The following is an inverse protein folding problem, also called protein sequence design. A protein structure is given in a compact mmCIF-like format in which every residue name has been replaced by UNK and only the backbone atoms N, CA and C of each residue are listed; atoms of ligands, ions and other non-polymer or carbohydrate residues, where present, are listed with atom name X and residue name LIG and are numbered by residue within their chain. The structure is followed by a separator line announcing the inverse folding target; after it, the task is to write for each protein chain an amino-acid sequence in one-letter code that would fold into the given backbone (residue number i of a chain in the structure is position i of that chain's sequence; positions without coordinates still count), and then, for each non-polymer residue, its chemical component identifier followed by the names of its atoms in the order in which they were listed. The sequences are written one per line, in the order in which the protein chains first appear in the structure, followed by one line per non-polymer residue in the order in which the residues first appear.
data_IF_042007973414
#
_entry.id   IF_042007973414
#
_cell.length_a   1.000
_cell.length_b   1.000
_cell.length_c   1.000
_cell.angle_alpha   90.00
_cell.angle_beta   90.00
_cell.angle_gamma   90.00
#
_symmetry.space_group_name_H-M   'P 1'
#
loop_
_entity.id
_entity.type
_entity.pdbx_description
1 polymer ?
#
# COMPACT_ATOMS: atom_id res chain seq x y z
N UNK A 1 -0.34 1.73 15.76
CA UNK A 1 0.52 0.63 15.62
C UNK A 1 -0.09 -0.55 14.35
N UNK A 2 0.83 -0.26 13.16
CA UNK A 2 0.12 -0.94 12.03
C UNK A 2 0.04 -2.72 12.30
N UNK A 3 -1.16 -2.58 12.33
CA UNK A 3 -1.12 -4.31 12.53
C UNK A 3 -0.22 -5.61 11.88
N UNK A 4 0.31 -6.40 12.59
CA UNK A 4 1.29 -7.40 11.61
C UNK A 4 0.18 -8.36 10.97
N UNK A 5 -1.06 -8.42 10.97
CA UNK A 5 -1.77 -9.09 10.16
C UNK A 5 -1.51 -8.28 8.54
N UNK A 6 -1.68 -7.35 8.94
CA UNK A 6 -1.68 -5.90 7.60
C UNK A 6 -0.34 -6.54 6.92
N UNK A 7 0.69 -6.14 7.57
CA UNK A 7 2.09 -5.94 7.28
C UNK A 7 1.83 -7.83 6.63
N UNK A 8 2.23 -8.68 6.80
CA UNK A 8 2.22 -10.22 6.22
C UNK A 8 1.18 -9.94 5.29
N UNK A 9 -0.18 -9.50 4.92
CA UNK A 9 -1.16 -9.49 4.17
C UNK A 9 -0.76 -8.58 2.78
N UNK A 10 0.13 -7.69 2.54
CA UNK A 10 0.85 -6.94 2.23
C UNK A 10 1.86 -6.91 1.54
N UNK A 11 2.63 -8.18 1.99
CA UNK A 11 3.77 -8.38 1.74
C UNK A 11 3.63 -9.83 1.03
N UNK A 12 2.71 -10.24 1.09
CA UNK A 12 2.19 -11.87 0.38
C UNK A 12 1.40 -10.98 -0.39
N UNK A 13 0.98 -10.58 -0.94
CA UNK A 13 -0.11 -10.10 -2.25
C UNK A 13 1.05 -9.30 -3.28
N UNK A 14 1.83 -8.80 -2.75
CA UNK A 14 3.16 -8.27 -3.61
C UNK A 14 3.53 -9.26 -3.91
N UNK A 15 4.74 -10.11 -3.12
CA UNK A 15 5.56 -11.74 -3.49
C UNK A 15 4.39 -12.88 -4.36
N UNK A 16 3.11 -12.28 -4.53
CA UNK A 16 2.22 -12.84 -5.49
C UNK A 16 2.07 -11.75 -7.12
N UNK A 17 2.87 -10.63 -6.98
CA UNK A 17 3.28 -9.99 -8.09
C UNK A 17 1.81 -8.76 -7.77
N UNK A 18 1.24 -8.68 -7.50
CA UNK A 18 -0.06 -7.75 -7.30
C UNK A 18 0.50 -6.31 -6.80
N UNK A 19 0.10 -5.35 -7.15
CA UNK A 19 -0.18 -4.18 -7.09
C UNK A 19 -0.72 -3.39 -5.66
N UNK A 20 0.05 -3.43 -4.65
CA UNK A 20 -0.52 -3.32 -3.72
C UNK A 20 -0.35 -1.76 -3.01
N UNK A 21 -1.53 -0.91 -2.08
CA UNK A 21 -1.66 0.49 -1.80
C UNK A 21 -1.84 0.09 -0.12
N UNK A 22 -0.88 0.47 0.12
CA UNK A 22 -1.21 0.86 1.62
C UNK A 22 -1.50 2.61 1.83
N UNK A 23 -2.78 2.99 2.09
CA UNK A 23 -3.08 4.29 2.51
C UNK A 23 -3.54 4.43 3.95
N UNK A 24 -2.74 5.24 4.52
CA UNK A 24 -2.48 5.52 5.99
C UNK A 24 -1.93 7.31 6.38
N UNK A 25 -2.50 7.83 7.46
CA UNK A 25 -2.05 8.89 8.01
C UNK A 25 -0.35 8.92 7.48
N UNK A 26 0.27 9.99 7.51
CA UNK A 26 1.33 10.18 6.80
C UNK A 26 2.87 9.46 7.64
N UNK A 27 2.53 9.33 9.22
CA UNK A 27 3.18 8.80 10.02
C UNK A 27 2.97 6.97 10.08
N UNK A 28 1.85 6.87 10.20
CA UNK A 28 1.17 5.58 9.71
C UNK A 28 1.70 5.09 8.28
N UNK A 29 1.88 5.47 7.26
CA UNK A 29 2.31 5.41 6.09
C UNK A 29 3.93 4.56 6.31
N UNK A 30 4.79 5.84 7.29
CA UNK A 30 5.91 5.69 7.30
C UNK A 30 6.14 4.61 8.20
N UNK A 31 5.47 4.57 9.17
CA UNK A 31 5.29 3.09 10.17
C UNK A 31 5.61 1.59 9.43
N UNK A 32 4.14 1.56 8.28
CA UNK A 32 4.05 0.18 7.69
C UNK A 32 5.29 -0.03 6.71
N UNK A 33 5.98 1.24 5.84
CA UNK A 33 6.75 0.80 4.95
C UNK A 33 8.18 0.72 6.21
N UNK A 34 8.43 0.81 7.15
CA UNK A 34 9.66 0.58 8.20
C UNK A 34 9.08 -1.08 8.18
N UNK A 35 8.13 -1.24 8.62
CA UNK A 35 7.40 -2.46 8.90
C UNK A 35 7.43 -3.96 8.23
N UNK A 36 7.01 -3.33 7.13
CA UNK A 36 7.12 -4.31 5.59
C UNK A 36 8.97 -4.48 5.14
N UNK A 37 9.50 -3.81 5.59
CA UNK A 37 11.23 -4.09 5.95
C UNK A 37 11.79 -5.02 6.44
N UNK A 38 11.06 -4.52 7.56
CA UNK A 38 11.85 -5.50 9.08
C UNK A 38 11.28 -6.91 8.89
N UNK A 39 9.52 -6.61 8.22
CA UNK A 39 9.12 -8.61 8.10
C UNK A 39 9.67 -9.20 6.62
N UNK A 40 10.95 -8.69 6.07
CA UNK A 40 11.31 -8.76 4.37
C UNK A 40 12.79 -9.43 4.67
N UNK A 41 12.91 -10.97 4.46
CA UNK A 41 13.84 -11.72 4.64
C UNK A 41 14.88 -11.35 3.57
N UNK A 42 16.48 -10.97 3.81
CA UNK A 42 16.92 -10.13 3.44
C UNK A 42 17.37 -10.94 1.27
N UNK A 43 16.71 -12.23 1.82
CA UNK A 43 16.81 -13.27 0.54
C UNK A 43 16.05 -12.74 -0.22
N UNK A 44 14.87 -11.90 -0.39
CA UNK A 44 13.57 -11.60 -1.00
C UNK A 44 14.07 -10.78 -2.14
N UNK A 45 15.13 -10.34 -2.20
CA UNK A 45 15.47 -9.05 -3.46
C UNK A 45 14.58 -8.44 -3.73
N UNK A 46 13.57 -7.82 -2.92
CA UNK A 46 12.68 -6.78 -2.66
C UNK A 46 13.57 -5.59 -2.05
N UNK A 47 13.18 -4.32 -3.68
CA UNK A 47 13.79 -2.93 -3.38
C UNK A 47 13.22 -1.87 -2.63
N UNK A 48 13.44 -1.15 -1.58
CA UNK A 48 12.96 -0.09 -1.28
C UNK A 48 13.12 0.92 -2.08
N UNK A 49 12.38 1.87 -2.04
CA UNK A 49 12.28 3.12 -2.86
C UNK A 49 11.50 4.14 -1.89
N UNK A 50 12.65 5.63 -2.08
CA UNK A 50 12.09 6.55 -1.66
C UNK A 50 12.49 8.27 -2.38
N UNK A 51 11.12 8.56 -3.27
CA UNK A 51 12.08 9.36 -3.79
C UNK A 51 10.41 10.31 -3.99
N UNK A 52 11.03 11.96 -3.40
CA UNK A 52 9.68 13.24 -3.03
C UNK A 52 8.80 12.74 -2.16
N UNK A 53 8.81 11.96 -1.19
CA UNK A 53 8.20 11.40 0.30
C UNK A 53 7.56 10.14 -0.63
N UNK A 54 7.32 9.80 -2.24
CA UNK A 54 6.33 8.36 -2.35
C UNK A 54 7.47 7.40 -1.65
N UNK A 55 7.21 6.45 -0.47
CA UNK A 55 7.65 5.53 -0.50
C UNK A 55 6.85 4.06 -1.07
N UNK A 56 7.65 3.32 -1.59
CA UNK A 56 7.77 1.93 -2.25
C UNK A 56 8.50 0.62 -1.95
N UNK A 57 7.97 -0.21 -1.72
CA UNK A 57 8.79 -1.73 -2.06
C UNK A 57 8.66 -1.99 -3.01
N UNK A 58 9.38 -2.39 -4.15
CA UNK A 58 9.45 -3.22 -5.47
C UNK A 58 10.05 -4.34 -5.32
N UNK A 59 8.84 -5.89 -6.23
CA UNK A 59 9.68 -7.38 -5.83
C UNK A 59 10.22 -7.41 -7.10
N UNK A 60 10.85 -8.90 -7.33
CA UNK A 60 11.44 -9.04 -8.41
C UNK A 60 10.59 -9.67 -9.36
N UNK A 61 9.12 -10.10 -8.95
CA UNK A 61 8.14 -10.49 -9.35
C UNK A 61 7.10 -9.45 -10.52
N UNK A 62 7.40 -8.20 -10.03
CA UNK A 62 6.72 -7.02 -10.61
C UNK A 62 6.05 -6.58 -9.48
N UNK A 63 5.57 -7.11 -8.23
CA UNK A 63 4.61 -6.80 -7.31
C UNK A 63 5.17 -5.81 -6.83
N UNK A 64 4.72 -5.00 -5.93
CA UNK A 64 4.70 -3.33 -5.84
C UNK A 64 4.57 -3.40 -4.01
N UNK A 65 4.42 -2.54 -3.34
CA UNK A 65 3.83 -2.46 -2.10
C UNK A 65 3.99 -0.53 -1.83
N UNK A 66 3.26 0.68 -2.83
CA UNK A 66 3.16 1.74 -2.02
C UNK A 66 2.46 2.10 -1.10
N UNK A 67 3.36 3.09 -0.35
CA UNK A 67 2.90 3.69 0.75
C UNK A 67 2.76 5.25 0.74
N UNK A 68 1.29 5.74 1.25
CA UNK A 68 0.75 6.97 1.00
C UNK A 68 0.01 7.58 1.71
N UNK A 69 -0.10 8.51 2.11
CA UNK A 69 -1.29 9.54 2.75
C UNK A 69 -2.14 9.82 1.78
N UNK A 70 -3.49 10.13 1.72
CA UNK A 70 -4.22 10.76 0.77
C UNK A 70 -4.66 11.77 0.73
N UNK A 71 -4.40 12.71 2.20
CA UNK A 71 -4.52 13.62 2.61
C UNK A 71 -3.37 14.77 1.53
N UNK A 72 -2.30 13.82 1.92
CA UNK A 72 -0.94 15.00 1.30
C UNK A 72 -0.44 14.72 0.20
N UNK A 73 -0.69 13.26 -0.30
CA UNK A 73 -0.32 13.50 -1.87
C UNK A 73 -1.30 12.84 -2.79
N UNK A 74 -2.65 12.87 -2.14
CA UNK A 74 -3.82 12.61 -3.54
C UNK A 74 -3.61 11.36 -3.79
N UNK A 75 -4.74 10.40 -4.75
CA UNK A 75 -4.79 9.32 -5.30
C UNK A 75 -4.79 9.31 -6.48
N UNK A 76 -4.91 10.29 -7.42
CA UNK A 76 -4.93 10.68 -8.80
C UNK A 76 -3.78 9.64 -9.22
N UNK A 77 -3.63 9.16 -10.58
CA UNK A 77 -2.59 8.19 -11.53
C UNK A 77 -2.24 7.03 -10.37
N UNK A 78 -2.63 6.86 -9.54
CA UNK A 78 -2.02 5.78 -8.75
C UNK A 78 -2.60 4.32 -8.93
N UNK A 79 -2.87 3.22 -9.01
CA UNK A 79 -3.14 2.37 -9.85
C UNK A 79 -2.70 1.03 -8.71
N UNK A 80 -3.91 0.18 -8.54
CA UNK A 80 -3.60 -1.05 -7.12
C UNK A 80 -4.66 -2.13 -7.55
N UNK A 81 -4.24 -3.07 -7.47
CA UNK A 81 -4.96 -4.77 -7.21
C UNK A 81 -5.10 -4.67 -5.97
N UNK A 82 -4.76 -4.15 -4.86
CA UNK A 82 -5.16 -4.21 -3.49
C UNK A 82 -5.15 -2.91 -3.02
N UNK A 83 -5.54 -2.30 -1.91
CA UNK A 83 -5.96 -1.80 -1.64
C UNK A 83 -6.32 -1.97 0.48
N UNK A 84 -5.22 -1.23 1.33
CA UNK A 84 -5.27 -1.44 2.31
C UNK A 84 -5.52 0.24 3.35
N UNK A 85 -6.86 0.02 3.58
CA UNK A 85 -7.21 1.66 3.86
C UNK A 85 -6.87 1.18 5.76
N UNK A 86 -6.27 2.21 6.31
CA UNK A 86 -5.71 2.44 7.45
C UNK A 86 -6.25 3.31 8.28
N UNK A 87 -6.49 3.52 9.46
CA UNK A 87 -6.94 4.65 10.09
C UNK A 87 -8.31 5.71 9.95
N UNK A 88 -7.98 7.18 10.23
CA UNK A 88 -9.75 7.78 9.94
C UNK A 88 -10.02 7.55 8.77
N UNK A 89 -9.27 7.05 7.80
CA UNK A 89 -9.94 7.15 6.52
C UNK A 89 -11.28 6.32 5.85
N UNK A 90 -11.26 5.35 7.13
CA UNK A 90 -12.11 4.00 7.28
C UNK A 90 -13.58 4.88 6.49
N UNK A 91 -13.72 5.61 7.01
CA UNK A 91 -15.57 6.13 6.92
C UNK A 91 -15.92 7.41 6.37
N UNK A 92 -14.15 7.68 5.76
CA UNK A 92 -14.40 9.07 4.78
C UNK A 92 -14.82 8.77 3.05
N UNK A 93 -15.93 8.82 3.11
CA UNK A 93 -16.67 9.23 1.69
C UNK A 93 -16.04 9.61 0.63
N UNK A 94 -15.10 10.80 1.01
CA UNK A 94 -14.12 11.11 -0.36
C UNK A 94 -12.95 10.95 -0.35
N UNK A 95 -12.43 10.13 0.28
CA UNK A 95 -11.59 8.84 0.41
C UNK A 95 -11.71 7.86 -0.36
N UNK A 96 -12.95 7.35 -0.13
CA UNK A 96 -13.55 5.96 -0.77
C UNK A 96 -14.07 6.22 -2.24
N UNK A 97 -14.61 7.18 -2.44
CA UNK A 97 -14.40 7.72 -3.70
C UNK A 97 -13.54 7.67 -4.58
N UNK A 98 -12.64 8.34 -4.15
CA UNK A 98 -11.22 8.61 -4.52
C UNK A 98 -10.23 7.08 -5.11
N UNK A 99 -10.65 6.41 -3.74
CA UNK A 99 -9.97 4.57 -4.78
C UNK A 99 -10.65 4.40 -5.49
N UNK A 100 -11.90 3.93 -5.66
CA UNK A 100 -12.47 3.73 -6.62
C UNK A 100 -11.76 3.50 -8.14
N UNK A 101 -11.49 4.60 -8.43
CA UNK A 101 -10.48 4.65 -10.03
C UNK A 101 -9.55 4.04 -9.64
N UNK A 102 -8.74 3.73 -8.61
CA UNK A 102 -7.20 2.85 -8.37
C UNK A 102 -7.75 1.35 -8.54
N UNK A 103 -8.96 1.48 -8.24
CA UNK A 103 -9.18 -0.46 -8.19
C UNK A 103 -9.30 -1.07 -9.57
N UNK A 104 -10.13 -0.05 -10.42
CA UNK A 104 -10.37 -0.30 -12.03
C UNK A 104 -9.75 -0.96 -13.12
N UNK A 105 -8.23 -0.80 -12.37
CA UNK A 105 -7.32 -1.61 -13.93
C UNK A 105 -7.61 -3.30 -13.79
N UNK A 106 -7.89 -3.64 -13.25
CA UNK A 106 -8.07 -5.12 -13.06
C UNK A 106 -9.13 -5.20 -11.95
N UNK A 107 -9.87 -6.72 -13.16
CA UNK A 107 -11.36 -7.40 -12.39
C UNK A 107 -11.23 -7.92 -11.21
N UNK A 108 -10.07 -7.64 -10.30
CA UNK A 108 -10.00 -8.33 -9.10
C UNK A 108 -9.81 -7.27 -8.32
N UNK A 109 -10.03 -5.86 -8.66
CA UNK A 109 -9.39 -5.02 -7.56
C UNK A 109 -9.67 -4.87 -6.02
N UNK A 110 -9.39 -5.21 -4.73
CA UNK A 110 -9.82 -5.46 -3.88
C UNK A 110 -9.47 -3.96 -2.42
N UNK A 111 -10.59 -3.94 -1.48
CA UNK A 111 -10.30 -2.98 -0.82
C UNK A 111 -10.36 -3.60 0.67
N UNK A 112 -9.45 -3.51 1.52
CA UNK A 112 -9.09 -4.21 2.98
C UNK A 112 -9.39 -2.70 3.86
N UNK A 113 -10.45 -3.45 5.10
CA UNK A 113 -10.30 -1.64 5.86
C UNK A 113 -9.57 -2.19 7.20
N UNK A 114 -9.08 -1.34 7.81
CA UNK A 114 -7.74 -1.37 8.78
C UNK A 114 -7.56 -0.18 9.63
#
# INVERSE_FOLDING_TARGET
MTNRYVIEGMVNDAMRGRRVAYLGLIKEAENAFRACLDALPDSTGAKPIRVNGRQAIEFPNGGTVLFRSPQREGLRGTVADVVYLDGPYRDDRGILEAIWPMLTSRENGELVLQ
#
